data_IF_056170076582
#
_entry.id   IF_056170076582
#
_cell.length_a   1.000
_cell.length_b   1.000
_cell.length_c   1.000
_cell.angle_alpha   90.00
_cell.angle_beta   90.00
_cell.angle_gamma   90.00
#
_symmetry.space_group_name_H-M   'P 1'
#
loop_
_entity.id
_entity.type
_entity.pdbx_description
1 polymer ?
#
# COMPACT_ATOMS: atom_id res chain seq x y z
N UNK A 1 24.59 5.74 -5.19
CA UNK A 1 23.44 6.07 -4.15
C UNK A 1 22.28 5.72 -4.56
N UNK A 2 21.60 4.84 -3.94
CA UNK A 2 20.25 4.57 -4.47
C UNK A 2 18.72 5.91 -4.37
N UNK A 3 17.81 5.33 -4.95
CA UNK A 3 16.62 6.42 -5.17
C UNK A 3 16.15 7.25 -3.76
N UNK A 4 16.38 5.88 -2.93
CA UNK A 4 15.66 6.31 -1.35
C UNK A 4 16.81 6.99 -0.39
N UNK A 5 18.10 6.86 -0.20
CA UNK A 5 19.31 7.89 -0.19
C UNK A 5 18.82 8.82 -0.56
N UNK A 6 18.54 9.28 -2.21
CA UNK A 6 18.27 10.38 -3.03
C UNK A 6 17.87 11.40 -2.20
N UNK A 7 16.50 10.56 -1.96
CA UNK A 7 15.37 11.53 -1.68
C UNK A 7 15.70 11.80 0.49
N UNK A 8 15.83 10.83 0.56
CA UNK A 8 16.56 11.64 2.36
C UNK A 8 17.44 12.67 2.22
N UNK A 9 18.70 12.45 1.17
CA UNK A 9 19.31 13.72 1.48
C UNK A 9 18.81 15.22 0.76
N UNK A 10 17.39 14.90 -0.45
CA UNK A 10 16.99 16.34 -0.70
C UNK A 10 15.94 17.03 0.27
N UNK A 11 15.56 15.69 1.19
CA UNK A 11 14.66 16.46 2.33
C UNK A 11 15.57 17.09 3.43
N UNK A 12 16.74 16.39 3.62
CA UNK A 12 18.04 17.31 4.56
C UNK A 12 18.07 18.97 3.62
N UNK A 13 18.58 18.77 2.98
CA UNK A 13 18.21 19.68 1.70
C UNK A 13 17.09 20.48 2.13
N UNK A 14 16.21 20.42 1.84
CA UNK A 14 14.89 21.04 2.04
C UNK A 14 15.02 22.08 3.31
N UNK A 15 15.15 20.91 4.41
CA UNK A 15 15.13 21.21 5.65
C UNK A 15 16.22 22.68 6.16
N UNK A 16 17.47 22.18 5.53
CA UNK A 16 18.48 22.81 5.92
C UNK A 16 18.74 24.13 5.41
N UNK A 17 18.34 23.95 3.98
CA UNK A 17 18.73 25.61 3.13
C UNK A 17 17.62 25.76 2.44
N UNK A 18 16.04 25.45 2.30
CA UNK A 18 15.50 26.02 2.07
C UNK A 18 15.82 27.94 1.77
N UNK A 19 16.09 28.60 3.14
CA UNK A 19 15.72 29.93 2.77
C UNK A 19 16.87 30.09 1.92
N UNK A 20 18.32 29.16 1.49
CA UNK A 20 19.05 29.48 0.36
C UNK A 20 18.59 29.41 -1.10
N UNK A 21 17.69 28.61 -1.41
CA UNK A 21 17.05 28.19 -2.22
C UNK A 21 15.92 28.69 -2.76
N UNK A 22 16.47 30.30 -3.09
CA UNK A 22 15.10 30.92 -3.82
C UNK A 22 14.52 31.19 -5.02
N UNK A 23 15.43 30.90 -5.81
CA UNK A 23 15.00 31.00 -7.20
C UNK A 23 14.92 29.55 -8.10
N UNK A 24 14.15 30.22 -9.06
CA UNK A 24 13.96 28.66 -10.11
C UNK A 24 15.56 28.38 -10.55
N UNK A 25 16.41 29.03 -10.74
CA UNK A 25 17.76 28.14 -11.21
C UNK A 25 18.61 27.41 -10.01
N UNK A 26 18.73 27.97 -8.84
CA UNK A 26 18.70 27.36 -7.34
C UNK A 26 18.21 25.64 -6.93
N UNK A 27 16.27 25.75 -7.47
CA UNK A 27 15.80 25.06 -7.34
C UNK A 27 15.93 23.86 -8.40
N UNK A 28 16.52 24.11 -9.55
CA UNK A 28 16.72 23.43 -10.55
C UNK A 28 18.41 22.73 -10.16
N UNK A 29 19.71 23.34 -9.90
CA UNK A 29 20.35 22.76 -9.56
C UNK A 29 20.50 21.80 -7.98
N UNK A 30 19.71 22.35 -7.16
CA UNK A 30 20.07 21.48 -5.86
C UNK A 30 18.84 20.47 -5.58
N UNK A 31 17.68 20.62 -6.14
CA UNK A 31 16.51 19.37 -6.19
C UNK A 31 16.47 18.90 -7.07
N UNK A 32 15.97 19.30 -8.38
CA UNK A 32 15.13 18.75 -9.47
C UNK A 32 16.65 17.87 -10.22
N UNK A 33 17.66 18.48 -10.40
CA UNK A 33 18.93 17.62 -10.97
C UNK A 33 19.24 16.23 -9.95
N UNK A 34 19.17 16.51 -8.43
CA UNK A 34 19.98 15.54 -7.80
C UNK A 34 18.75 14.51 -8.08
N UNK A 35 17.74 14.78 -7.70
CA UNK A 35 16.23 13.57 -8.40
C UNK A 35 16.37 12.76 -9.55
N UNK A 36 16.95 13.54 -10.46
CA UNK A 36 17.07 13.20 -11.87
C UNK A 36 17.85 12.07 -12.36
N UNK A 37 18.84 12.44 -11.23
CA UNK A 37 20.18 11.32 -10.94
C UNK A 37 19.60 10.40 -10.08
N UNK A 38 19.26 10.63 -8.92
CA UNK A 38 18.18 9.47 -8.18
C UNK A 38 17.83 8.51 -8.97
N UNK A 39 16.75 9.16 -10.22
CA UNK A 39 15.97 8.29 -11.11
C UNK A 39 17.08 7.20 -12.15
N UNK A 40 18.26 7.76 -12.06
CA UNK A 40 19.25 7.15 -12.97
C UNK A 40 19.49 7.80 -14.02
N UNK A 41 19.20 8.82 -14.22
CA UNK A 41 19.41 9.94 -15.55
C UNK A 41 20.61 10.67 -15.62
N UNK A 42 21.29 10.48 -16.22
CA UNK A 42 22.55 10.80 -16.63
C UNK A 42 22.81 12.90 -16.79
N UNK A 43 22.63 13.24 -15.70
CA UNK A 43 22.16 14.32 -15.72
C UNK A 43 23.74 15.57 -15.80
N UNK A 44 25.07 15.15 -16.41
CA UNK A 44 25.74 15.48 -17.32
C UNK A 44 26.26 14.94 -18.81
N UNK A 45 25.37 14.37 -19.37
CA UNK A 45 24.88 13.83 -20.25
C UNK A 45 24.07 14.61 -21.12
N UNK A 46 24.56 15.42 -22.02
CA UNK A 46 23.64 16.48 -22.94
C UNK A 46 22.63 16.00 -23.99
N UNK A 47 22.89 14.83 -24.13
CA UNK A 47 22.08 13.57 -25.02
C UNK A 47 21.03 12.59 -23.98
N UNK A 48 21.64 13.05 -22.73
CA UNK A 48 20.06 12.26 -22.09
C UNK A 48 19.21 13.41 -21.09
N UNK A 49 19.94 14.36 -20.43
CA UNK A 49 19.00 15.06 -20.01
C UNK A 49 19.77 16.87 -21.04
N UNK A 50 18.45 17.41 -21.27
CA UNK A 50 19.09 18.50 -21.90
C UNK A 50 18.50 19.24 -21.34
N UNK A 51 19.26 20.51 -20.71
CA UNK A 51 18.67 21.64 -20.58
C UNK A 51 18.21 22.78 -21.53
N UNK A 52 17.50 23.79 -21.14
CA UNK A 52 16.67 24.63 -22.05
C UNK A 52 16.41 24.32 -23.66
N UNK A 53 15.87 22.76 -23.62
CA UNK A 53 15.58 22.52 -24.52
C UNK A 53 14.29 23.25 -25.65
N UNK A 54 14.67 23.78 -27.19
CA UNK A 54 13.87 24.44 -27.88
C UNK A 54 13.40 23.48 -29.19
N UNK A 55 11.85 23.85 -28.82
CA UNK A 55 11.31 23.36 -29.98
C UNK A 55 11.42 24.15 -31.17
N UNK A 56 12.14 23.51 -32.41
CA UNK A 56 12.47 24.24 -33.78
C UNK A 56 11.29 24.30 -34.65
N UNK A 57 10.19 25.25 -33.94
CA UNK A 57 9.40 25.69 -34.65
C UNK A 57 8.41 26.43 -35.15
N UNK A 58 8.95 27.90 -35.65
CA UNK A 58 7.97 28.96 -35.84
C UNK A 58 7.71 30.43 -35.07
N UNK A 59 7.81 29.77 -33.54
CA UNK A 59 7.03 30.95 -32.61
C UNK A 59 8.28 30.77 -31.32
N UNK A 60 8.54 32.14 -30.92
CA UNK A 60 9.05 32.77 -30.04
C UNK A 60 9.78 31.57 -28.89
N UNK A 61 10.80 32.19 -28.70
CA UNK A 61 12.29 31.43 -27.73
C UNK A 61 11.50 30.75 -26.57
N UNK A 62 10.16 30.36 -26.03
CA UNK A 62 10.02 29.82 -24.82
C UNK A 62 11.17 28.33 -25.53
N UNK A 63 11.60 27.67 -24.10
CA UNK A 63 12.37 26.42 -23.73
C UNK A 63 11.88 26.05 -23.00
N UNK A 64 11.86 25.01 -22.37
CA UNK A 64 11.34 23.98 -21.58
C UNK A 64 12.81 23.35 -20.67
N UNK A 65 12.57 23.75 -19.51
CA UNK A 65 13.62 23.59 -18.68
C UNK A 65 14.88 22.07 -18.43
N UNK A 66 13.87 21.33 -18.86
CA UNK A 66 14.86 19.87 -19.16
C UNK A 66 13.97 19.37 -20.21
N UNK A 67 14.59 18.40 -21.18
CA UNK A 67 14.11 17.29 -21.42
C UNK A 67 14.82 15.87 -21.13
N UNK A 68 14.33 15.06 -21.48
CA UNK A 68 14.60 13.86 -20.43
C UNK A 68 14.78 12.84 -21.46
N UNK A 69 16.03 12.18 -22.68
CA UNK A 69 15.67 11.56 -23.74
C UNK A 69 16.51 10.34 -23.14
N UNK A 70 15.48 8.93 -23.33
CA UNK A 70 15.57 7.51 -23.72
C UNK A 70 15.66 7.14 -24.89
N UNK A 71 16.94 6.49 -25.03
CA UNK A 71 17.25 6.00 -26.57
C UNK A 71 17.53 7.17 -27.23
N UNK A 72 18.01 8.15 -27.70
CA UNK A 72 17.84 9.02 -28.15
C UNK A 72 17.33 9.99 -28.65
N UNK A 73 15.35 9.86 -27.57
CA UNK A 73 14.26 10.54 -28.36
C UNK A 73 14.26 11.34 -27.34
N UNK A 74 13.29 12.81 -26.94
CA UNK A 74 12.86 13.15 -25.71
C UNK A 74 11.83 12.04 -25.43
N UNK A 75 11.55 11.62 -24.03
CA UNK A 75 10.01 11.16 -23.65
C UNK A 75 9.59 12.05 -22.39
N UNK A 76 10.10 12.77 -21.82
CA UNK A 76 9.93 13.33 -20.92
C UNK A 76 10.50 14.80 -20.72
N UNK A 77 9.00 15.53 -20.20
CA UNK A 77 9.62 16.84 -20.31
C UNK A 77 9.40 17.55 -18.95
N UNK A 78 10.17 18.14 -18.52
CA UNK A 78 10.17 18.97 -16.91
C UNK A 78 10.01 20.21 -16.68
N UNK A 79 9.28 21.09 -16.30
CA UNK A 79 9.36 22.63 -16.17
C UNK A 79 9.39 22.58 -14.25
N UNK A 80 10.14 23.55 -14.38
CA UNK A 80 10.90 23.94 -13.03
C UNK A 80 10.28 25.05 -12.24
N UNK A 81 9.84 25.50 -11.01
CA UNK A 81 9.31 27.44 -10.90
C UNK A 81 10.21 27.39 -9.47
N UNK A 82 10.60 28.50 -8.84
CA UNK A 82 10.85 28.86 -8.01
C UNK A 82 10.47 27.80 -6.59
N UNK A 83 11.24 27.32 -5.77
CA UNK A 83 10.71 26.58 -4.42
C UNK A 83 9.76 26.72 -3.60
N UNK A 84 9.44 28.40 -3.73
CA UNK A 84 8.52 28.82 -2.81
C UNK A 84 6.72 29.49 -3.61
N UNK A 85 6.90 28.75 -4.50
CA UNK A 85 5.60 29.03 -5.72
C UNK A 85 4.61 27.82 -5.65
N UNK A 86 3.62 28.01 -5.47
CA UNK A 86 2.70 27.16 -5.71
C UNK A 86 2.81 27.15 -6.61
N UNK A 87 2.40 25.17 -6.90
CA UNK A 87 2.18 24.16 -8.10
C UNK A 87 0.93 24.44 -8.75
N UNK A 88 0.23 25.61 -9.65
CA UNK A 88 -1.18 25.77 -9.72
C UNK A 88 -1.22 24.69 -10.91
N UNK A 89 -2.84 24.06 -11.12
CA UNK A 89 -3.05 22.91 -12.20
C UNK A 89 -2.73 23.20 -13.31
N UNK A 90 -2.64 24.17 -14.07
CA UNK A 90 -2.25 24.53 -14.91
C UNK A 90 -0.88 25.28 -15.33
N UNK A 91 -0.19 23.89 -16.69
CA UNK A 91 1.21 24.19 -16.99
C UNK A 91 1.18 24.39 -18.45
N UNK A 92 0.66 26.02 -18.74
CA UNK A 92 0.81 26.45 -20.75
C UNK A 92 1.95 25.88 -21.12
N UNK A 93 3.27 26.47 -20.71
CA UNK A 93 4.38 25.88 -20.98
C UNK A 93 4.38 24.93 -21.45
N UNK A 94 4.08 24.23 -20.33
CA UNK A 94 4.80 22.34 -20.50
C UNK A 94 3.45 21.73 -21.50
N UNK A 95 1.92 22.02 -21.50
CA UNK A 95 1.43 21.68 -22.72
C UNK A 95 1.59 22.06 -23.65
N UNK A 96 1.60 23.23 -24.33
CA UNK A 96 2.53 23.29 -25.57
C UNK A 96 3.17 22.45 -26.14
N UNK A 97 4.31 22.19 -25.55
CA UNK A 97 5.45 21.84 -25.98
C UNK A 97 5.18 19.73 -25.91
N UNK A 98 4.58 19.42 -25.37
CA UNK A 98 3.72 18.70 -24.99
C UNK A 98 3.26 18.01 -26.30
N UNK A 99 2.39 19.16 -26.81
CA UNK A 99 1.51 18.68 -27.99
C UNK A 99 2.71 19.02 -29.36
N UNK A 100 3.91 19.57 -29.11
CA UNK A 100 4.90 19.68 -30.57
C UNK A 100 5.52 18.19 -30.39
N UNK A 101 5.89 17.82 -29.63
CA UNK A 101 6.77 16.50 -29.60
C UNK A 101 6.20 15.25 -29.50
N UNK A 102 5.43 14.45 -30.45
CA UNK A 102 4.65 12.91 -30.16
C UNK A 102 5.05 12.15 -29.68
N UNK A 103 6.68 12.21 -29.36
CA UNK A 103 7.35 11.19 -28.95
C UNK A 103 7.05 11.05 -26.85
N UNK A 104 6.88 12.46 -26.92
CA UNK A 104 6.87 13.44 -25.57
C UNK A 104 5.60 13.03 -25.00
N UNK A 105 5.65 11.72 -23.91
CA UNK A 105 4.07 11.84 -23.23
C UNK A 105 4.23 11.34 -22.09
N UNK A 106 4.65 12.48 -21.42
CA UNK A 106 4.87 12.76 -20.17
C UNK A 106 5.65 14.11 -19.71
N UNK A 107 4.56 14.67 -18.77
CA UNK A 107 5.29 15.98 -18.42
C UNK A 107 5.32 16.51 -17.04
N UNK A 108 6.53 16.49 -16.49
CA UNK A 108 6.46 17.11 -14.75
C UNK A 108 6.57 18.50 -15.05
N UNK A 109 5.58 19.16 -14.35
CA UNK A 109 6.15 20.48 -13.19
C UNK A 109 6.21 20.42 -11.70
N UNK A 110 7.25 21.32 -11.24
CA UNK A 110 8.01 20.77 -10.31
C UNK A 110 8.31 21.84 -9.52
N UNK A 111 8.17 22.55 -8.05
CA UNK A 111 9.10 23.21 -7.26
C UNK A 111 10.23 22.55 -6.94
N UNK A 112 10.26 21.44 -6.66
CA UNK A 112 11.58 20.89 -6.65
C UNK A 112 11.03 20.27 -5.27
N UNK A 113 9.78 20.21 -4.59
CA UNK A 113 9.39 20.11 -3.24
C UNK A 113 8.19 18.59 -4.10
N UNK A 114 7.28 19.49 -4.44
CA UNK A 114 6.10 19.05 -5.38
C UNK A 114 6.29 18.54 -6.64
N UNK A 115 5.83 17.53 -6.88
CA UNK A 115 6.32 16.92 -8.33
C UNK A 115 4.60 16.69 -9.16
N UNK A 116 4.35 17.20 -10.23
CA UNK A 116 3.34 16.56 -10.68
C UNK A 116 3.30 16.85 -11.89
N UNK A 117 2.91 15.01 -11.94
CA UNK A 117 3.89 14.40 -13.36
C UNK A 117 1.83 14.45 -14.25
N UNK A 118 2.15 14.56 -15.58
CA UNK A 118 0.88 14.97 -16.54
C UNK A 118 1.40 13.87 -17.75
N UNK A 119 0.55 13.31 -18.40
CA UNK A 119 0.18 12.52 -19.56
C UNK A 119 -1.16 12.64 -20.24
N UNK A 120 -0.89 12.31 -22.10
CA UNK A 120 -2.12 12.22 -22.56
C UNK A 120 -3.14 11.52 -22.44
N UNK A 121 -3.80 10.92 -21.09
CA UNK A 121 -4.84 9.72 -21.18
C UNK A 121 -6.23 10.30 -22.07
N UNK A 122 -6.83 11.52 -22.11
CA UNK A 122 -7.88 11.59 -22.23
C UNK A 122 -7.85 11.88 -24.09
N UNK A 123 -6.89 12.36 -24.91
CA UNK A 123 -6.39 13.01 -26.23
C UNK A 123 -5.09 12.66 -26.52
N UNK A 124 -4.57 11.91 -27.50
CA UNK A 124 -3.19 11.67 -27.91
C UNK A 124 -2.26 12.83 -28.22
N UNK A 125 -1.19 13.15 -27.99
CA UNK A 125 -0.56 14.18 -27.86
C UNK A 125 -1.29 15.45 -27.04
N UNK A 126 -2.28 15.60 -26.23
CA UNK A 126 -2.65 16.40 -25.63
C UNK A 126 -2.77 16.48 -24.07
N UNK A 127 -1.71 17.45 -23.52
CA UNK A 127 -1.40 17.25 -22.17
C UNK A 127 -2.57 17.14 -21.17
N UNK A 128 -3.10 16.18 -20.63
CA UNK A 128 -4.70 16.56 -19.40
C UNK A 128 -4.23 17.97 -18.56
N UNK A 129 -4.94 18.19 -18.41
CA UNK A 129 -5.00 19.51 -17.47
C UNK A 129 -4.76 19.19 -16.18
N UNK A 130 -5.01 18.13 -15.81
CA UNK A 130 -5.15 18.02 -14.05
C UNK A 130 -3.55 17.14 -13.82
N UNK A 131 -2.75 16.46 -13.29
CA UNK A 131 -1.68 15.72 -12.91
C UNK A 131 -2.69 14.10 -12.76
N UNK A 132 -2.11 13.31 -12.74
CA UNK A 132 -2.43 11.94 -13.04
C UNK A 132 -1.64 11.66 -11.30
N UNK A 133 -0.44 11.69 -10.84
CA UNK A 133 0.34 12.04 -9.77
C UNK A 133 0.78 12.79 -9.03
N UNK A 134 0.93 13.18 -8.12
CA UNK A 134 1.49 14.40 -7.31
C UNK A 134 2.81 13.55 -6.25
N UNK A 135 3.70 13.66 -6.34
CA UNK A 135 4.48 13.65 -5.32
C UNK A 135 5.38 14.22 -4.65
N UNK A 136 5.33 14.38 -3.54
CA UNK A 136 5.90 15.38 -2.27
C UNK A 136 7.37 15.07 -1.62
N UNK A 137 7.84 15.59 -1.93
CA UNK A 137 9.25 14.42 -1.37
C UNK A 137 9.69 15.33 0.13
N UNK A 138 8.65 16.07 0.71
CA UNK A 138 8.78 16.12 2.41
C UNK A 138 7.63 15.14 2.63
N UNK A 139 6.50 14.20 2.20
CA UNK A 139 5.75 14.10 2.61
C UNK A 139 4.94 13.10 2.06
N UNK A 140 6.00 11.73 1.88
CA UNK A 140 5.08 10.39 0.66
C UNK A 140 4.92 9.56 1.32
N UNK A 141 3.96 8.66 0.99
CA UNK A 141 4.05 7.24 1.11
C UNK A 141 4.30 6.33 0.48
N UNK A 142 5.05 5.10 1.16
CA UNK A 142 5.30 3.70 0.35
C UNK A 142 5.08 3.73 -1.05
N UNK A 143 3.61 4.06 -0.88
CA UNK A 143 2.76 3.63 -2.47
C UNK A 143 3.35 5.01 -3.05
N UNK A 144 3.39 6.48 -2.78
CA UNK A 144 4.12 6.97 -3.71
C UNK A 144 5.42 6.90 -4.22
N UNK A 145 6.19 6.20 -3.38
CA UNK A 145 7.59 6.32 -3.58
C UNK A 145 7.29 4.85 -4.93
N UNK A 146 6.60 4.02 -4.41
CA UNK A 146 6.53 2.20 -5.27
C UNK A 146 6.08 2.84 -6.50
N UNK A 147 5.29 4.24 -7.26
CA UNK A 147 5.16 4.68 -8.20
C UNK A 147 6.15 5.55 -8.58
N UNK A 148 6.62 6.43 -8.01
CA UNK A 148 7.96 7.56 -8.07
C UNK A 148 8.78 6.25 -9.31
N UNK A 149 9.00 5.06 -8.27
CA UNK A 149 9.84 4.25 -8.72
C UNK A 149 9.90 4.08 -10.15
N UNK A 150 8.74 3.91 -10.79
CA UNK A 150 8.21 3.66 -12.57
C UNK A 150 8.79 4.35 -13.39
N UNK A 151 9.20 5.75 -12.62
CA UNK A 151 10.13 6.85 -13.72
C UNK A 151 11.21 6.81 -13.39
N UNK A 152 11.88 5.91 -12.90
CA UNK A 152 13.28 5.63 -12.88
C UNK A 152 13.61 5.44 -14.74
N UNK A 153 14.75 5.54 -15.20
CA UNK A 153 15.37 5.17 -16.47
C UNK A 153 15.28 3.72 -16.85
N UNK A 154 15.63 3.11 -15.76
CA UNK A 154 15.40 1.62 -16.28
C UNK A 154 13.95 0.97 -16.43
N UNK A 155 13.03 1.52 -15.69
CA UNK A 155 11.51 0.84 -15.51
C UNK A 155 10.57 2.24 -16.21
N UNK A 156 11.10 3.19 -17.23
CA UNK A 156 10.37 3.90 -18.02
C UNK A 156 9.88 2.75 -18.73
N UNK A 157 8.71 2.84 -18.83
CA UNK A 157 7.55 2.48 -20.09
C UNK A 157 6.28 3.32 -19.87
N UNK A 158 5.91 3.34 -21.22
CA UNK A 158 5.02 4.22 -21.41
C UNK A 158 3.61 3.44 -21.52
N UNK A 159 3.43 2.19 -21.76
CA UNK A 159 2.38 2.15 -21.53
C UNK A 159 1.72 1.43 -19.89
N UNK A 160 3.10 0.71 -18.90
CA UNK A 160 2.75 0.76 -18.19
C UNK A 160 2.71 2.34 -16.91
N UNK A 161 2.86 3.34 -17.71
CA UNK A 161 2.93 4.55 -17.11
C UNK A 161 1.23 5.11 -17.21
N UNK A 162 1.26 4.21 -18.63
CA UNK A 162 -0.10 4.96 -18.61
C UNK A 162 -1.34 4.12 -18.07
N UNK A 163 -1.13 3.06 -17.69
CA UNK A 163 -1.75 2.49 -17.32
C UNK A 163 -1.65 2.29 -15.55
N UNK A 164 -0.87 3.10 -14.87
CA UNK A 164 -1.18 3.66 -14.02
C UNK A 164 -1.58 4.71 -14.07
N UNK A 165 -1.48 5.85 -14.55
CA UNK A 165 -2.16 6.79 -14.89
C UNK A 165 -3.71 6.76 -14.66
N UNK A 166 -3.98 6.11 -15.77
CA UNK A 166 -6.05 5.05 -15.81
C UNK A 166 -6.33 5.02 -14.39
N UNK A 167 -5.41 4.02 -13.94
CA UNK A 167 -5.60 3.14 -12.27
C UNK A 167 -5.75 4.69 -11.04
N UNK A 168 -4.68 5.52 -11.13
CA UNK A 168 -4.53 6.73 -10.35
C UNK A 168 -5.84 7.46 -10.51
N UNK A 169 -5.98 7.88 -11.55
CA UNK A 169 -7.41 8.61 -11.84
C UNK A 169 -8.53 8.23 -11.30
N UNK A 170 -8.72 7.05 -11.71
CA UNK A 170 -10.11 6.30 -11.74
C UNK A 170 -10.16 6.27 -10.03
N UNK A 171 -9.29 6.07 -9.00
CA UNK A 171 -9.05 5.44 -8.13
C UNK A 171 -9.30 6.70 -7.31
N UNK A 172 -8.93 8.31 -7.76
CA UNK A 172 -8.94 9.55 -7.15
C UNK A 172 -10.92 10.12 -7.39
N UNK A 173 -11.24 9.39 -8.64
CA UNK A 173 -12.21 9.99 -8.51
C UNK A 173 -13.35 9.15 -7.99
N UNK A 174 -12.94 7.87 -8.04
CA UNK A 174 -14.26 6.89 -7.45
C UNK A 174 -14.04 7.40 -5.77
N UNK A 175 -13.04 7.27 -5.08
CA UNK A 175 -12.63 8.09 -4.03
C UNK A 175 -13.60 9.50 -3.77
N UNK A 176 -13.43 9.81 -5.04
CA UNK A 176 -14.17 11.42 -5.03
C UNK A 176 -15.72 11.14 -4.52
N UNK A 177 -16.24 10.34 -5.44
CA UNK A 177 -17.59 10.02 -5.18
C UNK A 177 -18.43 9.29 -4.11
N UNK A 178 -17.18 8.39 -3.76
CA UNK A 178 -17.55 7.93 -2.20
C UNK A 178 -17.73 8.80 -1.08
N UNK A 179 -16.90 9.50 -0.91
CA UNK A 179 -16.95 10.86 -0.11
C UNK A 179 -17.84 11.65 -0.15
N UNK A 180 -18.48 12.11 -1.01
CA UNK A 180 -19.65 12.78 -1.31
C UNK A 180 -20.69 12.02 -1.12
N UNK A 181 -20.77 10.35 -1.28
CA UNK A 181 -22.04 9.64 -0.57
C UNK A 181 -22.25 9.58 0.65
N UNK A 182 -20.91 9.97 1.44
CA UNK A 182 -20.79 10.19 2.97
C UNK A 182 -21.47 10.89 3.50
N UNK A 183 -21.36 12.59 2.86
CA UNK A 183 -21.21 14.16 3.33
C UNK A 183 -22.55 14.46 2.58
N UNK A 184 -22.88 13.63 1.51
CA UNK A 184 -24.31 14.47 0.54
C UNK A 184 -24.97 13.49 0.31
N UNK A 185 -25.47 12.07 0.57
CA UNK A 185 -25.75 11.09 -0.14
C UNK A 185 -26.76 11.44 -1.55
N UNK A 186 -26.78 11.13 -3.11
CA UNK A 186 -27.18 11.49 -3.78
C UNK A 186 -28.85 10.70 -3.80
N UNK A 187 -29.86 11.52 -4.21
CA UNK A 187 -31.24 10.88 -4.67
C UNK A 187 -31.06 9.66 -5.03
N UNK A 188 -30.56 9.17 -6.08
CA UNK A 188 -30.16 8.13 -6.76
C UNK A 188 -29.72 6.71 -5.97
N UNK A 189 -28.59 7.27 -5.25
CA UNK A 189 -28.20 6.70 -4.11
C UNK A 189 -28.94 6.43 -3.01
N UNK A 190 -30.07 7.40 -2.67
CA UNK A 190 -30.70 7.13 -1.32
C UNK A 190 -31.92 5.98 -2.16
N UNK A 191 -32.42 6.28 -2.97
CA UNK A 191 -33.15 5.45 -3.75
C UNK A 191 -32.95 3.86 -3.98
N UNK A 192 -31.81 3.48 -4.35
CA UNK A 192 -30.97 2.46 -4.16
C UNK A 192 -31.07 1.81 -2.94
N UNK A 193 -30.75 2.36 -2.04
CA UNK A 193 -30.45 1.92 -0.49
C UNK A 193 -32.18 1.77 -0.27
N UNK A 194 -33.08 2.40 -0.47
CA UNK A 194 -34.69 1.99 0.19
C UNK A 194 -35.06 0.65 -1.19
N UNK A 195 -34.58 0.76 -2.28
CA UNK A 195 -35.08 -0.21 -3.23
C UNK A 195 -34.10 -1.77 -2.86
N UNK A 196 -33.34 -2.04 -2.35
CA UNK A 196 -32.36 -3.01 -1.92
C UNK A 196 -33.75 -4.10 -0.91
N UNK A 197 -34.08 -3.24 0.04
CA UNK A 197 -34.91 -3.81 1.23
C UNK A 197 -36.33 -3.68 0.91
N UNK A 198 -37.11 -2.85 0.32
CA UNK A 198 -38.73 -2.31 0.46
C UNK A 198 -38.88 -1.86 -1.18
N UNK A 199 -39.97 -3.23 -1.40
CA UNK A 199 -40.86 -2.81 -2.81
C UNK A 199 -41.25 -2.20 -3.45
N UNK A 200 -41.53 -0.43 -2.81
CA UNK A 200 -42.60 0.00 -2.72
C UNK A 200 -42.28 1.27 -4.23
N UNK A 201 -42.98 1.84 -4.73
CA UNK A 201 -42.76 2.90 -5.27
C UNK A 201 -41.78 3.94 -4.38
N UNK A 202 -41.03 4.45 -4.82
CA UNK A 202 -40.46 5.72 -4.25
C UNK A 202 -40.38 7.11 -4.73
N UNK A 203 -41.08 7.62 -3.91
CA UNK A 203 -41.69 9.04 -4.36
C UNK A 203 -40.70 10.14 -3.82
N UNK A 204 -40.26 11.33 -4.12
CA UNK A 204 -39.59 12.10 -3.83
C UNK A 204 -39.80 12.81 -2.58
N UNK A 205 -40.77 12.83 -2.44
CA UNK A 205 -41.62 13.18 -0.90
C UNK A 205 -40.53 12.22 0.59
N UNK A 206 -40.43 10.80 -0.34
CA UNK A 206 -40.11 9.72 0.71
C UNK A 206 -38.39 10.10 0.55
N UNK A 207 -38.21 10.35 -0.37
CA UNK A 207 -36.82 10.57 -0.27
C UNK A 207 -36.13 11.70 0.47
N UNK A 208 -36.68 13.36 -0.03
CA UNK A 208 -36.57 13.55 1.07
C UNK A 208 -36.81 13.44 2.88
N UNK A 209 -37.53 12.64 2.94
CA UNK A 209 -38.11 12.11 4.58
C UNK A 209 -36.55 11.09 4.73
N UNK A 210 -36.21 10.29 3.92
CA UNK A 210 -35.46 9.44 4.55
C UNK A 210 -33.84 9.95 3.90
N UNK A 211 -33.45 11.02 3.95
CA UNK A 211 -32.36 11.44 2.96
C UNK A 211 -31.45 11.49 4.52
N UNK A 212 -32.10 12.39 5.39
CA UNK A 212 -31.40 12.43 6.83
C UNK A 212 -30.90 11.14 7.54
N UNK A 213 -32.06 10.05 7.64
CA UNK A 213 -31.82 8.97 8.18
C UNK A 213 -30.72 7.99 7.27
N UNK A 214 -30.73 8.13 6.42
CA UNK A 214 -29.75 7.28 5.54
C UNK A 214 -28.53 8.01 5.63
N UNK A 215 -28.12 8.96 5.44
CA UNK A 215 -27.11 9.82 5.82
C UNK A 215 -26.70 9.26 7.36
N UNK A 216 -27.42 9.66 8.31
CA UNK A 216 -27.18 8.92 9.68
C UNK A 216 -26.64 7.35 9.68
N UNK A 217 -27.30 7.01 9.20
CA UNK A 217 -27.10 5.26 8.96
C UNK A 217 -25.79 5.06 8.74
N UNK A 218 -25.54 5.73 7.37
CA UNK A 218 -23.94 5.16 6.94
C UNK A 218 -22.69 5.85 7.61
N UNK A 219 -23.19 7.47 8.28
CA UNK A 219 -21.89 7.66 9.46
C UNK A 219 -22.21 6.37 10.69
N UNK A 220 -23.00 6.46 10.85
CA UNK A 220 -23.11 4.98 12.04
C UNK A 220 -22.71 4.12 11.53
N UNK A 221 -22.64 3.10 10.68
CA UNK A 221 -22.37 2.02 10.07
C UNK A 221 -20.53 2.28 9.43
N UNK A 222 -20.35 3.18 9.33
CA UNK A 222 -18.66 3.84 9.01
C UNK A 222 -18.27 3.73 10.40
N UNK A 223 -18.76 4.28 11.52
CA UNK A 223 -18.24 4.32 13.10
C UNK A 223 -18.02 2.69 13.25
N UNK A 224 -19.05 1.92 13.35
CA UNK A 224 -19.01 0.86 13.45
C UNK A 224 -17.97 -0.07 12.93
N UNK A 225 -18.00 0.43 11.26
CA UNK A 225 -16.62 -0.65 10.45
C UNK A 225 -15.47 -0.27 11.02
N UNK A 226 -15.12 0.93 11.61
CA UNK A 226 -14.26 1.81 12.28
C UNK A 226 -13.41 0.97 13.30
N UNK A 227 -14.62 1.24 14.31
CA UNK A 227 -14.62 0.51 15.66
C UNK A 227 -14.46 -0.95 15.88
N UNK A 228 -14.71 -1.76 14.70
CA UNK A 228 -14.71 -3.06 14.58
C UNK A 228 -13.40 -3.02 13.84
N UNK A 229 -12.74 -2.74 13.20
CA UNK A 229 -11.61 -2.35 12.94
C UNK A 229 -10.50 -2.12 13.56
N UNK A 230 -10.01 -0.89 14.48
CA UNK A 230 -9.15 -0.41 14.97
C UNK A 230 -9.31 -0.43 17.04
N UNK A 231 -10.18 -1.33 17.15
CA UNK A 231 -10.55 -1.74 18.35
C UNK A 231 -10.63 -0.16 19.68
N UNK A 232 -11.33 0.80 19.20
CA UNK A 232 -11.08 2.04 19.70
C UNK A 232 -12.33 2.10 20.48
N UNK A 233 -11.93 2.27 22.22
CA UNK A 233 -13.34 2.24 22.96
C UNK A 233 -13.60 4.03 22.60
N UNK A 234 -14.40 4.12 22.21
CA UNK A 234 -15.52 5.51 22.56
C UNK A 234 -15.55 5.88 23.71
N UNK A 235 -15.45 6.91 24.21
CA UNK A 235 -16.17 7.42 25.78
C UNK A 235 -17.65 8.07 25.35
N UNK A 236 -18.58 7.14 25.67
CA UNK A 236 -20.06 8.07 25.56
C UNK A 236 -20.26 9.20 26.63
N UNK A 237 -21.41 9.82 25.86
CA UNK A 237 -22.31 10.50 26.76
C UNK A 237 -23.91 10.30 26.45
N UNK A 238 -24.36 9.23 27.21
CA UNK A 238 -25.41 9.25 27.59
C UNK A 238 -26.74 9.57 26.94
N UNK A 239 -27.95 8.78 27.49
CA UNK A 239 -29.06 8.82 27.23
C UNK A 239 -29.41 7.20 27.40
N UNK A 240 -29.50 6.92 28.86
CA UNK A 240 -30.48 5.53 29.18
C UNK A 240 -31.91 5.56 28.40
N UNK A 241 -32.57 4.37 28.36
CA UNK A 241 -33.16 3.31 29.25
C UNK A 241 -32.97 1.79 28.69
N UNK A 242 -32.76 1.20 30.01
CA UNK A 242 -32.79 -0.32 30.33
C UNK A 242 -34.17 -1.03 29.88
N UNK A 243 -33.93 -2.50 29.01
CA UNK A 243 -34.75 -3.05 29.25
C UNK A 243 -33.57 -4.52 28.71
N UNK A 244 -33.65 -5.27 30.27
CA UNK A 244 -33.13 -6.80 30.06
C UNK A 244 -34.18 -7.36 29.39
N UNK A 245 -33.16 -8.24 28.71
CA UNK A 245 -33.66 -9.71 28.51
C UNK A 245 -32.45 -10.28 28.00
N UNK A 246 -32.20 -11.29 28.94
CA UNK A 246 -31.31 -12.22 28.56
C UNK A 246 -31.46 -13.21 27.41
N UNK A 247 -30.05 -13.49 26.83
CA UNK A 247 -29.39 -14.05 25.63
C UNK A 247 -28.29 -14.81 25.78
N UNK A 248 -28.51 -15.93 25.99
CA UNK A 248 -28.05 -17.17 25.72
C UNK A 248 -26.46 -17.10 24.36
N UNK A 249 -25.56 -17.87 24.97
CA UNK A 249 -24.56 -18.42 24.13
C UNK A 249 -24.84 -18.31 22.18
N UNK A 250 -24.76 -16.79 21.41
CA UNK A 250 -24.82 -17.72 19.98
C UNK A 250 -23.60 -17.65 19.62
N UNK A 251 -23.17 -18.73 19.32
CA UNK A 251 -21.78 -19.08 18.16
C UNK A 251 -21.25 -18.05 17.75
N UNK A 252 -19.81 -18.43 17.75
CA UNK A 252 -18.98 -18.16 16.40
C UNK A 252 -19.59 -18.83 15.39
N UNK A 253 -20.26 -17.88 14.28
CA UNK A 253 -20.18 -18.61 12.98
C UNK A 253 -18.91 -18.70 12.58
N UNK A 254 -17.99 -19.35 12.01
CA UNK A 254 -16.94 -20.00 11.08
C UNK A 254 -17.42 -19.72 9.75
N UNK A 255 -16.39 -19.28 9.30
CA UNK A 255 -16.61 -18.10 7.96
C UNK A 255 -16.17 -18.87 6.83
N UNK A 256 -15.51 -20.36 7.69
CA UNK A 256 -15.16 -21.38 6.88
C UNK A 256 -15.27 -22.72 6.51
N UNK A 257 -15.57 -23.84 5.70
CA UNK A 257 -16.55 -25.06 5.89
C UNK A 257 -15.22 -25.47 6.57
N UNK A 258 -15.38 -26.77 6.63
CA UNK A 258 -14.42 -28.07 7.82
C UNK A 258 -13.58 -28.32 6.89
N UNK A 259 -14.20 -28.99 5.69
CA UNK A 259 -13.41 -29.41 4.29
C UNK A 259 -12.01 -28.26 3.85
N UNK A 260 -12.22 -26.94 3.99
CA UNK A 260 -11.37 -26.19 3.26
C UNK A 260 -10.59 -26.24 4.21
N UNK A 261 -10.60 -25.74 5.88
CA UNK A 261 -9.83 -25.88 7.07
C UNK A 261 -8.85 -27.04 7.10
N UNK A 262 -9.83 -28.08 6.55
CA UNK A 262 -8.71 -29.66 6.61
C UNK A 262 -7.75 -29.68 5.48
N UNK A 263 -8.44 -28.79 4.41
CA UNK A 263 -7.12 -28.86 3.47
C UNK A 263 -6.08 -27.89 3.25
N UNK A 264 -6.02 -27.61 4.41
CA UNK A 264 -4.95 -26.20 4.23
C UNK A 264 -3.46 -26.67 4.36
N UNK A 265 -3.51 -27.95 4.83
CA UNK A 265 -2.22 -28.54 4.70
C UNK A 265 -2.10 -29.80 5.06
N UNK A 266 -0.63 -30.69 5.01
CA UNK A 266 -0.49 -31.78 5.44
C UNK A 266 -0.12 -32.03 6.57
N UNK A 267 0.45 -33.09 7.68
CA UNK A 267 1.07 -33.18 8.33
C UNK A 267 1.78 -33.66 8.57
N UNK A 268 3.44 -33.99 9.26
CA UNK A 268 4.32 -35.25 9.46
C UNK A 268 4.67 -35.33 10.43
N UNK A 269 5.23 -36.33 11.28
CA UNK A 269 5.62 -36.52 12.55
C UNK A 269 7.96 -36.04 12.15
N UNK A 270 8.47 -35.13 12.92
CA UNK A 270 9.50 -34.86 12.44
C UNK A 270 10.52 -34.48 14.48
N UNK A 271 11.21 -35.35 14.45
CA UNK A 271 12.10 -35.37 15.80
C UNK A 271 10.44 -35.23 17.02
N UNK A 272 9.34 -35.76 17.33
CA UNK A 272 8.43 -36.32 17.93
C UNK A 272 7.90 -35.17 18.19
N UNK A 273 7.61 -34.32 16.74
CA UNK A 273 6.95 -33.03 17.07
C UNK A 273 6.28 -32.98 15.20
N UNK A 274 4.63 -32.61 15.89
CA UNK A 274 4.07 -32.65 14.33
C UNK A 274 4.39 -31.06 13.74
N UNK A 275 4.64 -31.48 12.41
CA UNK A 275 5.16 -30.53 11.77
C UNK A 275 3.80 -30.10 10.52
N UNK A 276 3.55 -29.08 10.44
CA UNK A 276 2.81 -28.90 9.05
C UNK A 276 2.99 -28.01 8.09
N UNK A 277 2.42 -28.54 7.10
CA UNK A 277 3.57 -28.28 5.10
C UNK A 277 1.77 -27.90 4.79
N UNK A 278 1.76 -26.26 4.98
CA UNK A 278 0.40 -25.31 3.90
C UNK A 278 0.64 -25.66 2.59
N UNK A 279 -0.59 -25.89 1.97
CA UNK A 279 -1.08 -25.92 0.85
C UNK A 279 -1.20 -24.54 0.54
N UNK A 280 -0.19 -24.17 -0.63
CA UNK A 280 -0.23 -22.78 -1.04
C UNK A 280 -1.64 -22.12 -1.43
N UNK A 281 -1.90 -23.32 -2.47
CA UNK A 281 -3.33 -23.18 -3.15
C UNK A 281 -4.60 -23.11 -2.48
N UNK A 282 -4.48 -23.82 -1.33
CA UNK A 282 -5.69 -23.88 -0.59
C UNK A 282 -5.69 -22.10 0.25
N UNK A 283 -4.41 -21.26 1.10
CA UNK A 283 -4.29 -20.48 1.26
C UNK A 283 -5.17 -19.39 0.43
N UNK A 284 -4.70 -19.24 -0.91
CA UNK A 284 -4.83 -18.30 -1.86
C UNK A 284 -6.46 -18.69 -1.77
N UNK A 285 -6.74 -19.57 -2.00
CA UNK A 285 -8.69 -19.48 -2.19
C UNK A 285 -8.97 -19.10 -1.18
N UNK A 286 -8.76 -19.29 -0.02
CA UNK A 286 -9.42 -18.84 1.07
C UNK A 286 -9.22 -17.35 1.47
N UNK A 287 -7.58 -16.88 1.06
CA UNK A 287 -7.39 -15.56 1.10
C UNK A 287 -8.52 -14.52 0.49
N UNK A 288 -8.73 -14.67 -1.06
CA UNK A 288 -9.78 -14.63 -1.69
C UNK A 288 -9.30 -13.06 -2.08
N UNK A 289 -8.08 -12.72 -2.11
CA UNK A 289 -7.32 -11.42 -2.75
C UNK A 289 -6.25 -11.59 -3.69
N UNK A 290 -6.21 -10.55 -4.36
CA UNK A 290 -5.08 -11.21 -6.13
C UNK A 290 -4.07 -10.93 -5.21
N UNK A 291 -3.11 -11.70 -6.31
CA UNK A 291 -1.70 -11.93 -5.77
C UNK A 291 -0.78 -10.67 -5.33
N UNK A 292 -1.12 -9.24 -6.01
CA UNK A 292 -0.80 -8.45 -5.95
C UNK A 292 -1.34 -7.69 -4.30
N UNK A 293 -1.84 -8.29 -3.79
CA UNK A 293 -2.49 -8.04 -2.55
C UNK A 293 -1.87 -8.35 -1.38
N UNK A 294 -0.76 -9.89 -1.71
CA UNK A 294 -0.48 -10.54 -0.75
C UNK A 294 0.80 -9.42 -0.10
N UNK A 295 0.89 -9.53 1.29
CA UNK A 295 1.85 -9.05 1.89
C UNK A 295 2.54 -9.50 3.48
N UNK A 296 3.67 -9.12 4.57
CA UNK A 296 3.88 -10.30 5.42
C UNK A 296 2.56 -9.72 6.45
N UNK A 297 2.15 -8.15 6.31
CA UNK A 297 0.85 -7.70 7.09
C UNK A 297 -0.47 -8.72 7.05
N UNK A 298 -0.38 -9.17 5.71
CA UNK A 298 -1.69 -10.21 5.24
C UNK A 298 -1.77 -11.69 4.99
N UNK A 299 -0.62 -11.81 4.57
CA UNK A 299 -0.18 -13.32 4.64
C UNK A 299 0.22 -13.58 3.10
N UNK A 300 0.78 -14.19 2.64
CA UNK A 300 1.54 -14.65 1.35
C UNK A 300 1.71 -15.90 0.93
N UNK A 301 0.70 -16.57 0.16
CA UNK A 301 0.73 -17.94 -0.27
C UNK A 301 1.95 -17.97 -1.24
N UNK A 302 2.54 -17.26 -1.57
CA UNK A 302 3.72 -17.64 -2.60
C UNK A 302 4.73 -17.46 -1.71
N UNK A 303 4.63 -17.03 -0.37
CA UNK A 303 6.61 -17.38 -0.11
C UNK A 303 6.81 -18.41 0.22
N UNK A 304 7.79 -18.99 0.18
CA UNK A 304 8.73 -20.46 0.38
C UNK A 304 8.69 -20.67 2.49
N UNK A 305 8.29 -19.10 3.00
CA UNK A 305 8.35 -19.23 4.53
C UNK A 305 6.74 -19.44 5.10
N UNK A 306 6.92 -20.80 6.33
CA UNK A 306 5.66 -20.90 6.91
C UNK A 306 5.65 -20.92 8.45
N UNK A 307 4.90 -20.77 9.12
CA UNK A 307 4.19 -21.32 10.43
C UNK A 307 4.58 -23.02 10.49
N UNK A 308 5.48 -23.80 10.88
CA UNK A 308 5.09 -25.19 10.39
C UNK A 308 4.60 -25.84 12.23
N UNK A 309 4.67 -25.02 13.06
CA UNK A 309 4.08 -25.44 14.45
C UNK A 309 4.06 -24.18 15.03
N UNK A 310 3.29 -24.00 16.00
CA UNK A 310 2.75 -22.91 17.10
C UNK A 310 3.15 -23.97 18.34
N UNK A 311 4.20 -23.40 19.51
CA UNK A 311 4.58 -23.73 20.66
C UNK A 311 3.93 -22.85 21.45
N UNK A 312 3.03 -24.03 22.49
CA UNK A 312 2.05 -23.15 24.00
C UNK A 312 2.59 -23.70 25.21
N UNK A 313 3.03 -23.05 25.87
CA UNK A 313 2.84 -23.05 27.77
C UNK A 313 1.57 -22.58 27.84
N UNK A 314 1.02 -24.05 28.59
CA UNK A 314 0.09 -23.09 28.99
C UNK A 314 -0.91 -22.65 28.38
N UNK A 315 -1.29 -21.66 28.08
CA UNK A 315 -2.36 -20.35 27.01
C UNK A 315 -1.63 -19.41 26.31
N UNK A 316 -0.39 -19.56 26.44
CA UNK A 316 0.26 -18.46 25.85
C UNK A 316 1.55 -19.25 24.37
N UNK A 317 1.47 -18.82 23.74
CA UNK A 317 2.73 -18.76 22.99
C UNK A 317 4.22 -18.11 23.03
N UNK A 318 4.68 -19.61 23.13
CA UNK A 318 5.78 -19.26 23.54
C UNK A 318 6.87 -19.46 22.10
N UNK A 319 6.77 -20.09 21.26
CA UNK A 319 7.93 -20.31 19.80
C UNK A 319 6.79 -20.55 19.01
N UNK A 320 7.91 -20.86 17.87
CA UNK A 320 7.30 -21.32 16.57
C UNK A 320 8.33 -22.41 15.95
N UNK A 321 7.56 -23.28 15.21
CA UNK A 321 8.76 -23.87 14.17
C UNK A 321 8.29 -23.05 12.83
N UNK A 322 9.60 -22.78 12.40
CA UNK A 322 9.24 -21.95 11.04
C UNK A 322 9.83 -23.00 9.98
N UNK A 323 9.14 -23.02 8.89
CA UNK A 323 9.67 -24.03 7.91
C UNK A 323 9.95 -22.83 6.38
N UNK A 324 11.03 -23.54 5.75
CA UNK A 324 11.25 -22.54 4.49
C UNK A 324 11.58 -24.18 3.66
N UNK A 325 10.58 -23.68 2.11
CA UNK A 325 10.96 -24.53 1.28
C UNK A 325 12.23 -24.05 0.42
N UNK A 326 12.30 -25.09 -0.17
CA UNK A 326 13.21 -25.26 -1.63
C UNK A 326 12.97 -26.03 -2.58
N UNK A 327 13.75 -26.02 -3.64
CA UNK A 327 13.51 -26.91 -4.38
C UNK A 327 12.04 -26.82 -5.69
N UNK A 328 11.44 -26.04 -5.48
CA UNK A 328 9.66 -25.85 -5.39
C UNK A 328 8.77 -26.75 -4.74
N UNK A 329 9.34 -26.44 -3.05
CA UNK A 329 8.46 -27.58 -2.10
C UNK A 329 8.77 -28.72 -1.99
N UNK A 330 10.11 -29.00 -2.82
CA UNK A 330 10.27 -30.77 -2.30
C UNK A 330 11.32 -30.77 -0.84
N UNK A 331 11.89 -30.07 -1.20
CA UNK A 331 13.00 -29.64 0.11
C UNK A 331 12.18 -28.98 1.52
N UNK A 332 12.69 -29.33 3.13
CA UNK A 332 12.06 -28.32 3.52
C UNK A 332 13.47 -28.01 4.96
N UNK A 333 13.87 -26.87 5.41
CA UNK A 333 14.24 -26.76 6.63
C UNK A 333 13.79 -26.23 7.44
N UNK A 334 13.56 -26.71 8.80
CA UNK A 334 13.16 -25.94 10.53
C UNK A 334 13.82 -25.04 11.51
N UNK A 335 13.44 -23.97 11.65
CA UNK A 335 13.72 -23.23 11.92
C UNK A 335 13.40 -23.07 13.83
N UNK A 336 14.00 -22.97 14.70
CA UNK A 336 13.47 -22.83 16.26
C UNK A 336 12.98 -21.44 16.66
N UNK A 337 12.11 -20.81 16.62
CA UNK A 337 12.12 -19.69 17.02
C UNK A 337 11.46 -19.40 18.19
N UNK A 338 11.85 -18.43 19.43
CA UNK A 338 11.05 -18.25 20.72
C UNK A 338 10.47 -16.66 20.50
N UNK A 339 9.49 -16.95 21.11
CA UNK A 339 8.06 -15.89 20.24
C UNK A 339 8.51 -14.18 20.56
N UNK A 340 9.45 -13.79 21.47
CA UNK A 340 9.83 -12.77 21.71
C UNK A 340 11.14 -12.60 20.92
N UNK A 341 11.82 -13.60 20.06
CA UNK A 341 13.07 -13.43 19.34
C UNK A 341 12.86 -13.32 18.17
N UNK A 342 11.42 -13.01 17.76
CA UNK A 342 11.15 -13.16 15.92
C UNK A 342 11.33 -12.24 15.27
N UNK A 343 11.84 -10.94 16.27
CA UNK A 343 12.66 -9.69 15.57
C UNK A 343 13.70 -9.94 14.93
N UNK A 344 14.61 -11.44 16.25
CA UNK A 344 16.04 -11.11 15.37
C UNK A 344 16.17 -12.27 14.43
N UNK A 345 15.16 -13.20 14.17
CA UNK A 345 14.78 -14.31 12.77
C UNK A 345 14.54 -13.36 11.48
N UNK A 346 13.68 -12.57 11.71
CA UNK A 346 13.85 -11.60 10.52
C UNK A 346 14.94 -10.68 9.95
N UNK A 347 15.57 -10.02 11.07
CA UNK A 347 16.71 -9.54 10.44
C UNK A 347 17.92 -10.85 9.96
N UNK A 348 18.04 -11.71 10.75
CA UNK A 348 18.34 -13.16 10.12
C UNK A 348 18.08 -12.91 8.67
N UNK A 349 16.93 -13.44 8.18
CA UNK A 349 16.24 -13.84 7.25
C UNK A 349 15.24 -12.88 6.91
N UNK A 350 16.38 -11.57 5.63
CA UNK A 350 15.85 -10.40 5.35
C UNK A 350 14.75 -10.51 4.54
N UNK A 351 14.96 -11.52 3.67
CA UNK A 351 13.85 -11.90 2.73
C UNK A 351 12.19 -12.09 2.93
N UNK A 352 11.74 -12.99 4.33
CA UNK A 352 10.62 -12.83 5.62
C UNK A 352 10.47 -11.22 5.45
N UNK A 353 10.94 -10.48 5.45
CA UNK A 353 10.63 -9.01 5.59
C UNK A 353 9.87 -8.56 4.29
N UNK A 354 10.02 -8.92 3.87
CA UNK A 354 9.09 -8.66 1.83
C UNK A 354 8.20 -10.06 1.61
N UNK A 355 8.49 -11.30 1.35
CA UNK A 355 8.29 -12.21 1.07
C UNK A 355 7.16 -12.69 2.08
N UNK A 356 7.17 -12.80 3.41
CA UNK A 356 6.11 -12.71 4.72
C UNK A 356 6.16 -14.55 4.79
N UNK A 357 5.29 -15.08 5.02
CA UNK A 357 5.03 -16.35 5.33
C UNK A 357 3.61 -16.99 4.63
N UNK A 358 3.13 -18.11 4.62
CA UNK A 358 2.13 -18.97 3.67
C UNK A 358 0.47 -18.47 5.05
N UNK A 359 1.05 -19.22 5.80
CA UNK A 359 -0.27 -19.42 6.57
C UNK A 359 0.23 -18.28 7.75
N UNK A 360 0.50 -17.41 7.56
CA UNK A 360 0.71 -16.52 8.98
C UNK A 360 0.82 -14.88 8.45
N UNK A 361 0.16 -14.16 9.20
CA UNK A 361 0.81 -12.54 9.15
C UNK A 361 1.79 -12.03 9.94
N UNK A 362 2.33 -11.08 10.07
CA UNK A 362 3.18 -10.50 10.80
C UNK A 362 2.70 -9.28 11.17
N UNK A 363 2.48 -9.18 12.76
CA UNK A 363 1.88 -7.94 13.60
C UNK A 363 3.28 -7.11 14.52
N UNK A 364 3.07 -6.36 14.82
CA UNK A 364 3.14 -5.59 15.15
C UNK A 364 2.98 -5.13 16.62
N UNK A 365 3.63 -4.65 17.66
CA UNK A 365 3.06 -3.57 19.23
C UNK A 365 4.13 -3.23 19.56
N UNK A 366 3.58 -1.81 19.30
CA UNK A 366 4.65 -0.94 20.14
C UNK A 366 4.27 -0.69 21.60
N UNK A 367 5.49 -0.69 22.46
CA UNK A 367 5.28 -1.00 23.74
C UNK A 367 5.76 1.03 23.78
N UNK A 368 3.88 1.82 24.92
CA UNK A 368 4.09 3.02 24.76
C UNK A 368 4.59 3.61 25.93
N UNK A 369 5.53 2.83 26.71
CA UNK A 369 6.11 3.13 27.71
C UNK A 369 7.77 3.30 27.13
N UNK A 370 8.58 2.24 26.50
CA UNK A 370 9.63 2.11 26.08
C UNK A 370 10.17 2.52 24.62
N UNK A 371 9.32 2.54 24.10
CA UNK A 371 9.14 2.86 21.97
C UNK A 371 9.35 1.87 21.62
N UNK A 372 9.49 0.06 22.35
CA UNK A 372 10.52 -0.85 21.25
C UNK A 372 8.90 -1.23 20.46
N UNK A 373 9.11 -1.75 19.87
CA UNK A 373 8.29 -2.66 18.58
C UNK A 373 8.97 -4.08 19.06
N UNK A 374 7.74 -4.80 19.13
CA UNK A 374 7.81 -6.17 19.28
C UNK A 374 6.96 -6.56 18.37
N UNK A 375 7.09 -8.15 17.73
CA UNK A 375 6.60 -8.38 16.82
C UNK A 375 5.77 -10.30 17.11
N UNK A 376 4.54 -9.99 16.45
CA UNK A 376 4.23 -11.59 17.03
C UNK A 376 3.70 -12.11 15.34
N UNK A 377 3.84 -13.27 15.56
CA UNK A 377 2.60 -14.17 14.03
C UNK A 377 1.29 -14.15 14.44
N UNK A 378 0.46 -14.14 13.48
CA UNK A 378 -1.07 -14.53 13.81
C UNK A 378 -1.49 -15.38 12.62
N UNK A 379 -2.00 -16.20 12.44
CA UNK A 379 -2.97 -16.42 11.43
C UNK A 379 -3.26 -15.65 10.45
N UNK A 380 -3.00 -15.99 9.20
CA UNK A 380 -3.31 -14.76 7.87
C UNK A 380 -4.55 -15.15 7.36
N UNK A 381 -5.20 -16.30 8.16
CA UNK A 381 -7.18 -16.47 7.96
C UNK A 381 -7.52 -15.41 8.58
N UNK A 382 -8.41 -14.70 8.44
CA UNK A 382 -9.56 -13.29 9.10
C UNK A 382 -10.34 -14.52 10.04
N UNK A 383 -10.52 -14.25 11.62
CA UNK A 383 -11.05 -14.79 12.35
C UNK A 383 -10.47 -16.09 12.33
N UNK A 384 -9.67 -16.97 12.12
CA UNK A 384 -9.43 -17.94 12.34
C UNK A 384 -8.28 -17.97 12.79
N UNK A 385 -8.10 -18.75 14.03
CA UNK A 385 -6.51 -18.63 15.10
C UNK A 385 -6.04 -19.48 14.73
N UNK A 386 -4.25 -19.76 15.15
CA UNK A 386 -3.57 -20.92 14.61
C UNK A 386 -4.28 -22.12 15.67
N UNK A 387 -5.04 -22.15 16.98
CA UNK A 387 -5.82 -23.00 17.75
C UNK A 387 -6.70 -24.14 16.54
N UNK A 388 -7.37 -23.10 15.76
CA UNK A 388 -8.62 -23.49 14.94
C UNK A 388 -7.69 -24.25 13.52
N UNK A 389 -6.27 -24.28 13.03
CA UNK A 389 -5.66 -24.85 12.24
C UNK A 389 -5.31 -26.46 12.82
N UNK A 390 -5.74 -27.39 11.75
CA UNK A 390 -5.91 -28.36 12.28
C UNK A 390 -3.97 -28.91 12.49
N UNK A 391 -3.87 -30.05 13.65
CA UNK A 391 -2.47 -29.89 14.22
C UNK A 391 -1.24 -29.09 14.22
N UNK A 392 -1.98 -27.69 14.04
CA UNK A 392 -0.99 -26.54 13.94
C UNK A 392 -0.05 -26.26 15.36
N UNK A 393 -1.08 -26.42 16.10
CA UNK A 393 -0.46 -26.69 17.68
C UNK A 393 -0.41 -27.36 18.95
N UNK A 394 1.18 -27.13 19.19
CA UNK A 394 1.67 -28.25 20.08
C UNK A 394 1.73 -27.57 21.54
N UNK A 395 1.68 -28.41 22.91
CA UNK A 395 1.71 -27.66 23.97
C UNK A 395 3.29 -28.31 24.14
N UNK A 396 4.03 -27.98 24.94
CA UNK A 396 5.19 -28.02 25.25
C UNK A 396 5.35 -27.45 27.04
N UNK A 397 5.91 -28.42 28.01
CA UNK A 397 6.09 -28.37 29.30
C UNK A 397 7.06 -27.87 29.60
N UNK A 398 8.03 -27.83 29.02
CA UNK A 398 9.04 -26.59 29.12
C UNK A 398 9.92 -25.88 27.58
N UNK A 399 10.27 -24.63 27.50
CA UNK A 399 10.46 -24.42 26.83
C UNK A 399 11.88 -24.37 26.40
N UNK A 400 12.14 -24.14 27.46
CA UNK A 400 13.90 -24.03 26.90
C UNK A 400 14.29 -24.97 26.71
N UNK A 401 14.08 -26.53 27.67
CA UNK A 401 14.46 -28.10 27.21
C UNK A 401 14.15 -27.93 25.85
N UNK A 402 13.02 -27.99 25.11
CA UNK A 402 12.66 -28.16 24.16
C UNK A 402 13.46 -27.09 22.86
N UNK A 403 13.64 -26.20 22.94
CA UNK A 403 14.52 -24.97 22.54
C UNK A 403 15.86 -26.29 22.36
N UNK A 404 16.25 -26.05 23.36
CA UNK A 404 17.76 -27.01 23.24
C UNK A 404 17.92 -28.18 22.90
N UNK A 405 17.15 -29.11 22.67
CA UNK A 405 16.47 -30.46 22.43
C UNK A 405 16.86 -30.32 20.53
N UNK A 406 16.54 -29.24 20.03
CA UNK A 406 16.49 -28.72 18.55
C UNK A 406 17.34 -28.04 17.73
N UNK A 407 18.34 -27.76 18.74
CA UNK A 407 19.80 -27.26 18.12
C UNK A 407 20.29 -28.52 18.26
#
# INVERSE_FOLDING_TARGET
MNLKETLEMLNKVILENRDLIKNEESTKQFLILPLLRGLGYDTYSPQEVTPEFTADFHKKNEKVDYAISINGEPKIFVEAKPINSKINKSAPQLSRYFSTFPNVRLGILTNGIEYHFFTDLNNTNIMDPTPFFVFDLTSYSEDDFSHLVKFSKNLYDYETIKLLAESLIYSQSFKSVIKEIFENPSDDFIKFVIKERFKFKVTQQFINTARPLVQKCLQEALTEIISDKFDVPMQSQVMQEAIAAEEMQQEKKSYYLQEDIDSLGTYEEFEGVKVVLPRSASYQKLLKMPVTSYSVEKGNPLSDFFVSAVLLQGNSIVGYLIGQYYNNQEDTTLYTVKSNEIAKFLEENPIVFEAGFINARLGTRLNKNTNEITYFLRSCLTNLSFRDIPNLVSKVEDVDLFFDSMK
#
